data_IF_712038758322
#
_entry.id   IF_712038758322
#
_cell.length_a   1.000
_cell.length_b   1.000
_cell.length_c   1.000
_cell.angle_alpha   90.00
_cell.angle_beta   90.00
_cell.angle_gamma   90.00
#
_symmetry.space_group_name_H-M   'P 1'
#
loop_
_entity.id
_entity.type
_entity.pdbx_description
1 polymer ?
#
# COMPACT_ATOMS: atom_id res chain seq x y z
N UNK A 1 -90.76 22.58 -7.37
CA UNK A 1 -89.69 21.59 -6.91
C UNK A 1 -88.29 20.67 -7.65
N UNK A 2 -88.99 20.32 -8.66
CA UNK A 2 -88.01 19.86 -9.62
C UNK A 2 -86.75 20.64 -10.34
N UNK A 3 -87.08 21.56 -10.97
CA UNK A 3 -86.10 22.33 -11.38
C UNK A 3 -84.52 22.61 -10.29
N UNK A 4 -84.88 22.72 -9.21
CA UNK A 4 -84.05 23.17 -7.82
C UNK A 4 -83.54 22.15 -7.58
N UNK A 5 -84.08 20.92 -7.68
CA UNK A 5 -83.31 19.52 -7.31
C UNK A 5 -82.80 18.96 -8.21
N UNK A 6 -83.17 19.40 -9.38
CA UNK A 6 -82.03 19.24 -11.07
C UNK A 6 -80.65 20.14 -10.83
N UNK A 7 -80.87 21.27 -10.24
CA UNK A 7 -79.50 22.39 -10.39
C UNK A 7 -78.82 21.56 -9.24
N UNK A 8 -79.69 21.27 -8.16
CA UNK A 8 -78.68 21.18 -6.65
C UNK A 8 -78.06 19.49 -7.52
N UNK A 9 -78.49 18.60 -7.87
CA UNK A 9 -77.83 17.52 -8.68
C UNK A 9 -76.82 17.45 -9.69
N UNK A 10 -77.20 19.29 -10.50
CA UNK A 10 -76.63 18.90 -11.45
C UNK A 10 -75.06 19.62 -10.64
N UNK A 11 -75.01 20.42 -10.09
CA UNK A 11 -73.88 21.05 -8.90
C UNK A 11 -73.21 20.39 -8.05
N UNK A 12 -73.56 19.15 -7.64
CA UNK A 12 -72.96 18.26 -7.05
C UNK A 12 -72.09 16.90 -7.99
N UNK A 13 -72.71 17.11 -9.30
CA UNK A 13 -72.18 16.17 -10.41
C UNK A 13 -71.09 16.85 -10.80
N UNK A 14 -71.17 18.36 -10.87
CA UNK A 14 -69.82 19.20 -11.39
C UNK A 14 -68.50 19.53 -9.94
N UNK A 15 -69.19 18.95 -8.96
CA UNK A 15 -68.59 19.50 -7.79
C UNK A 15 -67.40 18.01 -7.67
N UNK A 16 -68.32 16.73 -8.12
CA UNK A 16 -67.81 15.45 -7.65
C UNK A 16 -66.36 15.18 -8.97
N UNK A 17 -66.42 15.77 -9.44
CA UNK A 17 -65.79 15.75 -11.28
C UNK A 17 -64.23 16.83 -10.87
N UNK A 18 -64.53 17.93 -10.07
CA UNK A 18 -63.21 18.67 -10.11
C UNK A 18 -62.55 18.19 -8.90
N UNK A 19 -63.39 17.35 -7.63
CA UNK A 19 -62.60 16.90 -6.58
C UNK A 19 -61.84 15.33 -7.08
N UNK A 20 -62.15 14.65 -8.21
CA UNK A 20 -62.07 13.16 -8.64
C UNK A 20 -60.35 13.77 -9.51
N UNK A 21 -60.70 15.06 -10.71
CA UNK A 21 -59.86 15.19 -10.91
C UNK A 21 -58.52 15.86 -10.44
N UNK A 22 -58.71 16.23 -9.46
CA UNK A 22 -57.58 17.30 -8.15
C UNK A 22 -57.32 15.94 -7.35
N UNK A 23 -58.03 15.14 -7.23
CA UNK A 23 -57.30 14.02 -6.51
C UNK A 23 -56.41 13.15 -7.78
N UNK A 24 -56.95 12.78 -8.64
CA UNK A 24 -55.71 12.04 -9.44
C UNK A 24 -54.40 13.00 -9.75
N UNK A 25 -54.32 14.71 -10.01
CA UNK A 25 -53.23 15.27 -9.96
C UNK A 25 -52.16 14.98 -8.84
N UNK A 26 -53.45 15.00 -7.39
CA UNK A 26 -52.57 15.07 -6.31
C UNK A 26 -51.44 13.80 -6.36
N UNK A 27 -52.23 12.50 -6.66
CA UNK A 27 -51.50 11.54 -6.56
C UNK A 27 -50.56 11.00 -7.67
N UNK A 28 -50.68 11.47 -8.87
CA UNK A 28 -49.66 11.82 -10.15
C UNK A 28 -48.44 12.35 -9.92
N UNK A 29 -48.35 13.43 -9.16
CA UNK A 29 -47.24 14.35 -8.43
C UNK A 29 -46.79 13.87 -7.74
N UNK A 30 -47.25 13.09 -6.57
CA UNK A 30 -46.80 12.89 -5.13
C UNK A 30 -45.92 11.20 -6.08
N UNK A 31 -46.51 10.68 -7.16
CA UNK A 31 -45.81 9.41 -7.93
C UNK A 31 -44.32 10.02 -8.15
N UNK A 32 -44.52 10.92 -9.28
CA UNK A 32 -43.55 11.64 -10.02
C UNK A 32 -42.41 12.10 -8.66
N UNK A 33 -42.59 12.41 -7.64
CA UNK A 33 -41.80 12.94 -6.55
C UNK A 33 -41.35 11.86 -6.12
N UNK A 34 -41.68 10.48 -5.80
CA UNK A 34 -41.42 9.21 -5.61
C UNK A 34 -40.26 8.88 -6.73
N UNK A 35 -40.75 8.85 -7.92
CA UNK A 35 -40.20 7.90 -8.66
C UNK A 35 -38.67 9.00 -8.71
N UNK A 36 -38.64 10.35 -8.81
CA UNK A 36 -37.62 11.12 -8.77
C UNK A 36 -36.50 10.98 -8.05
N UNK A 37 -37.40 10.57 -6.54
CA UNK A 37 -36.20 10.33 -5.21
C UNK A 37 -35.89 9.14 -5.36
N UNK A 38 -36.59 8.01 -6.05
CA UNK A 38 -35.82 7.03 -6.05
C UNK A 38 -34.20 6.70 -7.26
N UNK A 39 -34.64 7.81 -8.39
CA UNK A 39 -33.68 7.78 -9.04
C UNK A 39 -32.98 8.16 -9.07
N UNK A 40 -33.01 9.31 -7.46
CA UNK A 40 -31.78 9.90 -6.90
C UNK A 40 -31.16 8.96 -6.07
N UNK A 41 -31.73 8.40 -5.66
CA UNK A 41 -31.10 7.39 -4.32
C UNK A 41 -30.55 6.60 -5.45
N UNK A 42 -31.00 6.00 -6.36
CA UNK A 42 -30.41 4.65 -6.97
C UNK A 42 -29.07 5.39 -7.89
N UNK A 43 -28.95 6.61 -7.82
CA UNK A 43 -27.77 7.52 -8.55
C UNK A 43 -26.96 7.74 -7.62
N UNK A 44 -27.17 7.86 -6.81
CA UNK A 44 -25.91 8.36 -4.97
C UNK A 44 -25.68 6.94 -4.94
N UNK A 45 -26.40 5.50 -4.84
CA UNK A 45 -25.44 4.52 -4.54
C UNK A 45 -25.09 3.86 -5.62
N UNK A 46 -24.69 4.14 -6.52
CA UNK A 46 -23.95 3.68 -8.05
C UNK A 46 -22.86 4.44 -7.74
N UNK A 47 -22.68 5.52 -7.90
CA UNK A 47 -21.62 6.94 -7.21
C UNK A 47 -21.29 6.18 -5.95
N UNK A 48 -21.90 5.86 -4.96
CA UNK A 48 -20.84 5.47 -3.43
C UNK A 48 -19.86 3.60 -4.20
N UNK A 49 -20.93 3.21 -5.01
CA UNK A 49 -20.04 1.71 -5.13
C UNK A 49 -18.82 2.04 -6.16
N UNK A 50 -19.43 3.12 -7.40
CA UNK A 50 -18.27 3.47 -8.38
C UNK A 50 -16.81 4.03 -7.08
N UNK A 51 -17.28 4.44 -6.56
CA UNK A 51 -15.95 5.53 -5.67
C UNK A 51 -15.49 4.59 -4.38
N UNK A 52 -16.32 3.61 -4.18
CA UNK A 52 -15.76 2.51 -3.51
C UNK A 52 -14.38 1.89 -4.09
N UNK A 53 -15.53 1.53 -5.13
CA UNK A 53 -14.28 0.16 -5.89
C UNK A 53 -12.84 0.97 -6.49
N UNK A 54 -12.79 2.42 -6.85
CA UNK A 54 -11.95 3.47 -7.21
C UNK A 54 -10.61 3.61 -5.99
N UNK A 55 -11.65 2.97 -4.66
CA UNK A 55 -10.63 3.54 -3.36
C UNK A 55 -9.85 2.09 -3.63
N UNK A 56 -10.68 1.10 -3.72
CA UNK A 56 -9.87 -0.30 -3.58
C UNK A 56 -9.09 -0.85 -4.53
N UNK A 57 -9.16 -0.15 -6.08
CA UNK A 57 -8.17 -0.26 -6.68
C UNK A 57 -7.03 0.49 -6.29
N UNK A 58 -7.10 1.49 -5.66
CA UNK A 58 -6.02 2.53 -4.83
C UNK A 58 -5.51 2.08 -4.30
N UNK A 59 -5.87 1.41 -2.79
CA UNK A 59 -5.55 0.64 -2.05
C UNK A 59 -4.86 -1.04 -2.60
N UNK A 60 -5.15 -1.46 -3.20
CA UNK A 60 -4.55 -2.64 -3.84
C UNK A 60 -3.32 -2.37 -4.52
N UNK A 61 -2.93 -0.94 -5.39
CA UNK A 61 -1.78 -0.89 -6.02
C UNK A 61 -0.96 -0.52 -4.80
N UNK A 62 -1.28 0.74 -4.00
CA UNK A 62 -0.30 0.82 -2.09
C UNK A 62 -0.37 -0.46 -2.02
N UNK A 63 -1.18 -1.74 -1.61
CA UNK A 63 -0.43 -2.16 -1.03
C UNK A 63 0.53 -3.35 -1.97
N UNK A 64 0.14 -3.67 -2.87
CA UNK A 64 1.98 -4.43 -3.80
C UNK A 64 2.98 -3.56 -4.25
N UNK A 65 2.68 -1.84 -3.69
CA UNK A 65 3.87 -1.31 -4.11
C UNK A 65 5.00 -1.34 -2.57
N UNK A 66 4.19 -0.86 -1.68
CA UNK A 66 4.61 -1.44 -0.29
C UNK A 66 5.49 -3.14 0.09
N UNK A 67 4.12 -3.76 -0.37
CA UNK A 67 5.06 -4.87 -0.62
C UNK A 67 6.55 -5.08 -0.92
N UNK A 68 6.51 -4.82 -2.39
CA UNK A 68 7.78 -4.33 -3.21
C UNK A 68 9.20 -3.97 -2.60
N UNK A 69 8.57 -3.09 -1.85
CA UNK A 69 9.40 -2.40 -1.08
C UNK A 69 10.08 -3.03 0.23
N UNK A 70 9.11 -3.38 0.67
CA UNK A 70 9.39 -4.43 2.19
C UNK A 70 10.29 -5.91 1.47
N UNK A 71 10.21 -6.17 0.49
CA UNK A 71 11.04 -7.65 -0.24
C UNK A 71 12.31 -6.75 -0.29
N UNK A 72 12.33 -6.05 -1.03
CA UNK A 72 13.30 -5.02 -1.22
C UNK A 72 14.41 -4.52 -0.01
N UNK A 73 13.98 -4.32 0.88
CA UNK A 73 14.05 -3.85 2.02
C UNK A 73 14.94 -4.99 2.91
N UNK A 74 14.05 -6.30 2.76
CA UNK A 74 14.35 -7.20 3.41
C UNK A 74 15.70 -8.57 2.36
N UNK A 75 15.62 -7.81 1.14
CA UNK A 75 16.78 -7.83 0.31
C UNK A 75 17.93 -6.95 1.02
N UNK A 76 18.02 -6.16 0.70
CA UNK A 76 19.45 -5.24 1.27
C UNK A 76 19.79 -5.36 2.81
N UNK A 77 18.81 -5.60 3.91
CA UNK A 77 19.41 -6.15 4.98
C UNK A 77 19.82 -7.26 5.45
N UNK A 78 19.72 -8.45 4.65
CA UNK A 78 20.33 -9.82 4.75
C UNK A 78 21.73 -9.32 3.72
N UNK A 79 21.65 -9.23 2.97
CA UNK A 79 23.17 -8.47 2.01
C UNK A 79 24.27 -7.90 3.04
N UNK A 80 23.60 -7.24 3.43
CA UNK A 80 24.14 -6.40 4.09
C UNK A 80 24.98 -7.00 5.39
N UNK A 81 24.25 -7.94 6.44
CA UNK A 81 23.99 -8.57 7.60
C UNK A 81 24.88 -9.91 6.96
N UNK A 82 24.97 -10.49 5.32
CA UNK A 82 26.14 -11.38 5.02
C UNK A 82 27.40 -11.00 5.19
N UNK A 83 27.52 -9.80 4.17
CA UNK A 83 29.10 -8.64 4.49
C UNK A 83 29.51 -8.69 6.11
N UNK A 84 28.91 -8.16 6.92
CA UNK A 84 29.00 -7.72 7.91
C UNK A 84 29.62 -9.33 8.78
N UNK A 85 29.31 -10.47 8.72
CA UNK A 85 29.55 -11.60 8.86
C UNK A 85 30.61 -12.06 8.14
N UNK A 86 30.73 -11.85 7.29
CA UNK A 86 32.34 -12.41 6.16
C UNK A 86 33.44 -11.31 6.31
N UNK A 87 33.27 -9.91 7.02
CA UNK A 87 34.31 -9.23 7.68
C UNK A 87 34.38 -9.80 9.24
N UNK A 88 33.50 -9.85 9.84
CA UNK A 88 33.88 -10.61 11.27
C UNK A 88 34.85 -11.70 11.21
N UNK A 89 34.58 -13.05 10.19
CA UNK A 89 35.02 -13.94 9.73
C UNK A 89 37.09 -13.74 9.76
N UNK A 90 37.05 -12.93 8.63
CA UNK A 90 38.16 -12.21 8.19
C UNK A 90 39.15 -12.02 9.34
N UNK A 91 38.73 -11.02 10.35
CA UNK A 91 39.23 -9.88 10.81
C UNK A 91 39.14 -10.82 12.31
N UNK A 92 38.75 -12.27 12.45
CA UNK A 92 38.95 -13.20 13.48
C UNK A 92 40.10 -14.19 12.78
N UNK A 93 40.13 -14.49 11.44
CA UNK A 93 41.25 -15.59 10.49
C UNK A 93 42.53 -14.86 11.08
N UNK A 94 42.69 -13.27 10.29
CA UNK A 94 44.15 -12.40 10.78
C UNK A 94 44.53 -12.46 12.16
N UNK A 95 43.54 -12.25 13.29
CA UNK A 95 43.79 -11.98 14.92
C UNK A 95 44.58 -13.63 15.17
N UNK A 96 43.88 -14.54 14.35
CA UNK A 96 44.23 -16.04 14.27
C UNK A 96 45.98 -16.05 14.17
N UNK A 97 45.62 -15.49 12.82
CA UNK A 97 47.42 -15.53 12.37
C UNK A 97 48.15 -14.82 13.11
N UNK A 98 47.68 -13.62 13.37
CA UNK A 98 48.82 -12.88 14.26
C UNK A 98 49.24 -13.73 15.34
N UNK A 99 48.09 -13.82 16.25
CA UNK A 99 48.73 -14.40 17.54
C UNK A 99 49.59 -15.88 17.21
N UNK A 100 49.51 -16.30 15.96
CA UNK A 100 50.88 -17.53 15.93
C UNK A 100 52.11 -17.11 15.38
N UNK A 101 52.05 -15.90 14.66
CA UNK A 101 52.89 -15.32 14.48
C UNK A 101 54.04 -15.18 15.39
N UNK A 102 53.48 -14.58 16.60
CA UNK A 102 53.77 -13.89 17.76
C UNK A 102 53.95 -14.92 18.97
N UNK A 103 53.42 -15.72 19.06
CA UNK A 103 53.63 -16.53 20.15
C UNK A 103 54.06 -18.21 19.69
N UNK A 104 54.29 -18.39 18.79
CA UNK A 104 54.48 -19.96 18.00
C UNK A 104 56.11 -20.04 17.74
N UNK A 105 57.02 -20.77 17.86
CA UNK A 105 58.33 -20.52 17.45
C UNK A 105 58.15 -21.16 16.10
N UNK A 106 57.62 -20.77 15.16
CA UNK A 106 57.60 -20.69 13.56
C UNK A 106 58.92 -20.26 12.85
N UNK A 107 59.03 -21.07 11.26
CA UNK A 107 60.54 -20.30 10.92
C UNK A 107 60.13 -19.26 9.72
N UNK A 108 60.91 -18.59 9.97
CA UNK A 108 61.10 -16.88 9.16
C UNK A 108 60.11 -17.13 7.56
N UNK A 109 60.38 -18.18 7.31
CA UNK A 109 59.68 -18.94 5.73
C UNK A 109 58.19 -19.01 6.09
N UNK A 110 57.80 -19.43 7.62
CA UNK A 110 56.50 -19.49 7.27
C UNK A 110 55.76 -18.23 8.01
N UNK A 111 56.72 -17.73 8.97
CA UNK A 111 56.12 -16.03 8.93
C UNK A 111 55.77 -15.52 8.13
N UNK A 112 56.94 -15.25 6.87
CA UNK A 112 56.84 -14.40 5.67
C UNK A 112 55.48 -14.87 4.77
N UNK A 113 55.09 -15.83 5.00
CA UNK A 113 53.88 -16.69 3.71
C UNK A 113 52.63 -16.44 4.84
N UNK A 114 52.70 -16.48 6.14
CA UNK A 114 51.11 -16.22 7.09
C UNK A 114 51.32 -14.35 6.41
N UNK A 115 52.41 -13.97 6.61
CA UNK A 115 52.26 -12.30 6.74
C UNK A 115 51.52 -11.89 5.15
N UNK A 116 51.82 -12.62 3.97
CA UNK A 116 51.33 -12.78 2.99
C UNK A 116 49.91 -12.95 2.87
N UNK A 117 49.68 -13.92 3.26
CA UNK A 117 48.41 -14.53 3.63
C UNK A 117 47.36 -13.33 4.15
N UNK A 118 48.08 -12.52 5.12
CA UNK A 118 47.24 -11.43 6.29
C UNK A 118 47.22 -10.06 5.24
N UNK A 119 47.80 -9.83 4.39
CA UNK A 119 47.56 -8.57 3.23
C UNK A 119 46.94 -8.89 2.40
N UNK A 120 46.71 -10.50 1.86
CA UNK A 120 46.09 -11.01 0.70
C UNK A 120 44.39 -10.68 1.58
N UNK A 121 43.88 -11.32 3.09
CA UNK A 121 42.83 -10.95 3.70
C UNK A 121 42.67 -9.43 3.80
N UNK A 122 43.40 -9.02 4.12
CA UNK A 122 43.41 -7.19 4.29
C UNK A 122 42.90 -6.49 3.18
N UNK A 123 43.32 -6.95 2.15
CA UNK A 123 42.90 -6.22 0.57
C UNK A 123 41.69 -6.72 0.47
N UNK A 124 41.18 -8.13 0.96
CA UNK A 124 39.80 -8.81 0.65
C UNK A 124 38.72 -7.72 1.68
N UNK A 125 39.45 -7.68 3.34
CA UNK A 125 38.51 -7.12 4.16
C UNK A 125 38.38 -5.29 3.46
N UNK A 126 39.03 -4.31 3.16
CA UNK A 126 38.87 -3.15 2.37
C UNK A 126 37.94 -3.56 1.00
N UNK A 127 38.11 -4.32 -0.02
CA UNK A 127 36.73 -4.42 -0.80
C UNK A 127 35.33 -4.99 0.30
N UNK A 128 35.59 -5.68 0.74
CA UNK A 128 34.26 -5.81 1.60
C UNK A 128 33.51 -4.54 2.82
N UNK A 129 34.42 -3.73 3.25
CA UNK A 129 34.08 -2.81 3.97
C UNK A 129 33.76 -2.16 3.14
N UNK A 130 34.23 -1.43 2.17
CA UNK A 130 33.42 -0.85 0.62
C UNK A 130 31.96 -1.14 0.14
N UNK A 131 32.27 -2.46 -0.23
CA UNK A 131 31.15 -2.95 -0.26
C UNK A 131 29.51 -2.70 0.93
N UNK A 132 30.07 -2.62 2.26
CA UNK A 132 29.35 -2.43 2.95
C UNK A 132 28.84 -1.41 3.43
N UNK A 133 29.73 -0.41 2.94
CA UNK A 133 29.38 1.32 2.86
C UNK A 133 28.54 1.35 1.87
N UNK A 134 28.44 0.63 0.48
CA UNK A 134 27.38 0.99 -0.53
C UNK A 134 26.21 0.24 0.08
N UNK A 135 26.31 -0.80 0.49
CA UNK A 135 24.97 -1.64 1.24
C UNK A 135 24.35 -0.91 2.22
N UNK A 136 24.84 0.01 2.74
CA UNK A 136 24.36 0.80 4.16
C UNK A 136 23.91 1.82 3.49
N UNK A 137 24.72 2.59 2.11
CA UNK A 137 23.68 4.02 1.60
C UNK A 137 22.93 3.08 0.54
N UNK A 138 22.05 1.57 0.24
CA UNK A 138 21.47 1.66 -0.13
C UNK A 138 20.48 1.34 0.33
N UNK A 139 20.59 0.93 1.70
CA UNK A 139 19.67 0.45 2.74
C UNK A 139 19.03 1.88 3.12
N UNK A 140 19.64 2.48 3.46
CA UNK A 140 19.13 4.24 3.83
C UNK A 140 18.35 4.68 2.79
N UNK A 141 18.73 4.53 1.49
CA UNK A 141 17.72 4.99 0.43
C UNK A 141 16.38 3.89 0.00
N UNK A 142 16.66 2.77 0.51
CA UNK A 142 15.23 2.23 1.05
C UNK A 142 14.65 2.52 1.85
N UNK A 143 14.92 2.21 2.81
CA UNK A 143 13.91 3.07 3.81
C UNK A 143 13.36 4.19 3.41
N UNK A 144 14.46 5.81 3.29
CA UNK A 144 13.90 6.44 3.00
C UNK A 144 12.80 7.15 2.04
N UNK A 145 12.71 5.54 1.22
CA UNK A 145 11.97 5.62 0.15
C UNK A 145 10.01 4.42 0.48
N UNK A 146 10.30 4.47 1.39
CA UNK A 146 8.99 3.74 2.15
C UNK A 146 8.06 5.03 3.03
#
# INVERSE_FOLDING_TARGET
MDKILKIAVFVLLLNSQSFFAQQSQTVSEQEALFKKSDAEIQKLIKENYKNLDDKILVLKREQKDLESKKKNLEKSERDLKSTKEKISKLEQENQKIQNKIITQSITEEEIQKQRIKTSENELSLQKLKLLQITQQKELEKAISAL
#
